data_IF_714636185856
#
_entry.id   IF_714636185856
#
_cell.length_a   1.000
_cell.length_b   1.000
_cell.length_c   1.000
_cell.angle_alpha   90.00
_cell.angle_beta   90.00
_cell.angle_gamma   90.00
#
_symmetry.space_group_name_H-M   'P 1'
#
loop_
_entity.id
_entity.type
_entity.pdbx_description
1 polymer ?
#
# COMPACT_ATOMS: atom_id res chain seq x y z
N UNK A 1 9.28 2.72 0.71
CA UNK A 1 9.34 2.45 2.21
C UNK A 1 8.62 1.26 2.28
N UNK A 2 9.11 0.11 3.29
CA UNK A 2 8.73 -0.96 3.96
C UNK A 2 8.34 -1.68 4.80
N UNK A 3 7.95 -2.60 5.65
CA UNK A 3 6.68 -2.52 7.13
C UNK A 3 8.01 -2.62 7.67
N UNK A 4 7.69 -2.41 9.09
CA UNK A 4 8.97 -2.64 9.93
C UNK A 4 8.73 -3.53 10.53
N UNK A 5 9.58 -4.41 10.86
CA UNK A 5 9.37 -5.78 11.44
C UNK A 5 8.93 -5.87 12.80
N UNK A 6 8.78 -5.24 13.33
CA UNK A 6 8.26 -4.88 14.71
C UNK A 6 6.87 -5.34 14.70
N UNK A 7 5.55 -4.82 13.90
CA UNK A 7 4.85 -4.45 13.72
C UNK A 7 4.28 -5.83 12.34
N UNK A 8 5.00 -6.20 11.60
CA UNK A 8 4.41 -7.04 10.85
C UNK A 8 3.76 -8.30 11.53
N UNK A 9 2.77 -9.35 11.07
CA UNK A 9 1.94 -10.34 11.40
C UNK A 9 2.27 -10.08 12.49
N UNK A 10 0.84 -8.94 13.50
CA UNK A 10 -0.04 -8.55 14.41
C UNK A 10 -1.30 -8.95 14.46
N UNK A 11 -2.09 -9.31 14.85
CA UNK A 11 -3.52 -10.15 14.89
C UNK A 11 -4.03 -9.14 14.11
N UNK A 12 -5.60 -9.44 14.15
CA UNK A 12 -6.71 -8.79 13.81
C UNK A 12 -7.20 -8.36 14.79
N UNK A 13 -7.04 -8.67 16.08
CA UNK A 13 -6.89 -7.95 17.27
C UNK A 13 -6.08 -6.26 17.20
N UNK A 14 -4.86 -6.79 17.11
CA UNK A 14 -4.38 -5.33 17.72
C UNK A 14 -4.67 -4.39 16.65
N UNK A 15 -4.68 -5.01 15.48
CA UNK A 15 -5.70 -3.89 14.32
C UNK A 15 -6.75 -2.70 14.45
N UNK A 16 -7.63 -4.05 15.49
CA UNK A 16 -8.70 -3.67 15.63
C UNK A 16 -8.72 -2.55 16.55
N UNK A 17 -7.93 -2.62 17.49
CA UNK A 17 -7.62 -1.81 18.34
C UNK A 17 -6.68 0.00 17.95
N UNK A 18 -5.99 -0.52 17.19
CA UNK A 18 -5.14 0.52 16.60
C UNK A 18 -6.64 1.14 16.00
N UNK A 19 -7.29 1.02 15.20
CA UNK A 19 -8.41 1.19 14.27
C UNK A 19 -9.50 2.08 15.26
N UNK A 20 -9.74 1.60 16.28
CA UNK A 20 -10.43 2.25 17.05
C UNK A 20 -10.26 3.51 18.09
N UNK A 21 -8.60 3.04 18.91
CA UNK A 21 -8.18 3.92 19.17
C UNK A 21 -7.98 5.53 18.02
N UNK A 22 -7.84 5.09 17.28
CA UNK A 22 -7.30 6.15 16.43
C UNK A 22 -8.46 6.77 15.84
N UNK A 23 -10.08 6.33 15.78
CA UNK A 23 -11.29 6.88 15.96
C UNK A 23 -11.55 7.91 16.92
N UNK A 24 -11.69 6.94 18.30
CA UNK A 24 -11.96 7.97 19.34
C UNK A 24 -11.50 9.31 19.77
N UNK A 25 -9.43 9.08 19.41
CA UNK A 25 -8.88 10.24 19.86
C UNK A 25 -8.92 11.04 18.42
N UNK A 26 -8.64 10.60 16.87
CA UNK A 26 -8.25 11.52 15.60
C UNK A 26 -6.78 11.34 15.38
N UNK A 27 -6.57 11.29 14.68
CA UNK A 27 -5.13 10.99 14.08
C UNK A 27 -4.13 12.13 13.94
N UNK A 28 -4.30 12.91 14.52
CA UNK A 28 -3.60 14.64 14.64
C UNK A 28 -3.65 15.41 15.50
N UNK A 29 -2.78 16.10 16.31
CA UNK A 29 -2.72 16.91 17.66
C UNK A 29 -3.28 18.37 16.74
N UNK A 30 -4.35 19.14 16.61
CA UNK A 30 -4.38 20.01 16.58
C UNK A 30 -3.81 21.37 16.49
N UNK A 31 -3.08 21.66 17.73
CA UNK A 31 -2.71 22.73 17.98
C UNK A 31 -1.03 22.43 16.98
N UNK A 32 -0.82 21.57 16.47
CA UNK A 32 0.69 21.18 15.74
C UNK A 32 0.87 20.79 14.38
N UNK A 33 -0.59 20.42 13.81
CA UNK A 33 -1.01 19.23 12.84
C UNK A 33 0.11 18.48 12.85
N UNK A 34 0.28 17.69 14.12
CA UNK A 34 1.37 16.29 13.63
C UNK A 34 0.47 15.55 14.00
N UNK A 35 0.81 14.11 13.33
CA UNK A 35 0.38 13.04 13.56
C UNK A 35 0.90 12.23 14.87
N UNK A 36 -0.40 12.42 15.81
CA UNK A 36 -0.57 12.23 16.77
C UNK A 36 0.34 10.76 17.88
N UNK A 37 1.03 10.81 18.82
CA UNK A 37 1.84 9.81 19.34
C UNK A 37 0.45 9.25 20.64
N UNK A 38 0.44 8.18 21.15
CA UNK A 38 -0.36 7.70 22.13
C UNK A 38 0.32 7.53 23.33
N UNK A 39 -0.33 8.20 24.64
CA UNK A 39 0.20 7.20 26.17
C UNK A 39 -0.63 6.44 26.91
N UNK A 40 -0.40 5.81 27.52
CA UNK A 40 -1.59 4.86 28.63
C UNK A 40 -2.85 5.95 28.70
N UNK A 41 -2.41 7.06 29.22
CA UNK A 41 -3.86 7.68 29.38
C UNK A 41 -4.45 7.82 28.22
N UNK A 42 -4.33 8.19 27.31
CA UNK A 42 -4.72 8.50 25.78
C UNK A 42 -5.28 7.20 25.81
N UNK A 43 -5.14 6.08 25.62
CA UNK A 43 -5.55 4.87 25.68
C UNK A 43 -7.06 4.52 26.50
N UNK A 44 -6.98 4.11 27.95
CA UNK A 44 -7.74 4.63 28.44
C UNK A 44 -8.76 5.45 28.16
N UNK A 45 -8.85 6.73 27.93
CA UNK A 45 -9.65 7.54 27.96
C UNK A 45 -10.35 7.14 26.46
N UNK A 46 -9.05 6.49 25.55
CA UNK A 46 -10.32 6.37 24.24
C UNK A 46 -11.11 4.84 24.56
N UNK A 47 -10.96 4.31 25.15
CA UNK A 47 -11.60 2.74 25.44
C UNK A 47 -12.75 3.55 26.43
N UNK A 48 -12.78 4.23 27.11
CA UNK A 48 -13.80 5.13 28.22
C UNK A 48 -14.91 5.39 27.00
N UNK A 49 -14.33 6.66 26.08
CA UNK A 49 -15.32 6.80 25.21
C UNK A 49 -15.57 6.39 24.27
N UNK A 50 -15.47 5.08 24.35
CA UNK A 50 -16.14 3.99 23.43
C UNK A 50 -17.38 3.24 24.22
N UNK A 51 -16.64 3.50 25.44
CA UNK A 51 -17.78 2.25 26.45
C UNK A 51 -17.19 0.76 26.56
N UNK A 52 -15.70 0.92 26.14
CA UNK A 52 -15.02 -0.33 26.14
C UNK A 52 -13.92 -0.39 27.76
N UNK A 53 -13.95 -1.48 28.21
CA UNK A 53 -12.88 -1.81 28.97
C UNK A 53 -11.38 -1.85 27.98
N UNK A 54 -10.32 -1.35 28.99
CA UNK A 54 -9.39 -0.34 28.69
C UNK A 54 -8.37 -1.72 29.52
N UNK A 55 -9.04 -2.70 30.47
CA UNK A 55 -8.43 -3.53 31.85
C UNK A 55 -6.93 -4.52 31.17
N UNK A 56 -7.49 -5.04 29.63
CA UNK A 56 -5.92 -6.11 29.41
C UNK A 56 -5.42 -5.08 28.60
N UNK A 57 -5.30 -3.55 28.47
CA UNK A 57 -4.34 -2.40 28.07
C UNK A 57 -3.48 -2.00 29.02
N UNK A 58 -4.04 -1.66 30.06
CA UNK A 58 -3.75 -0.96 31.57
C UNK A 58 -3.77 -1.81 32.47
N UNK A 59 -2.72 -2.72 33.12
CA UNK A 59 -3.14 -3.25 34.79
C UNK A 59 -2.25 -2.41 35.77
N UNK A 60 -3.22 -2.18 37.13
CA UNK A 60 -2.59 -1.37 37.80
C UNK A 60 -1.84 -0.06 37.84
N UNK A 61 -2.67 0.31 36.25
CA UNK A 61 -1.76 1.84 36.26
C UNK A 61 -0.60 1.61 35.18
N UNK A 62 -0.02 0.30 34.56
CA UNK A 62 1.16 0.07 34.15
C UNK A 62 0.32 -0.25 33.01
N UNK A 63 1.25 0.30 31.45
CA UNK A 63 0.64 -0.73 29.93
C UNK A 63 1.19 -2.33 30.05
N UNK A 64 0.34 -3.28 29.64
CA UNK A 64 0.15 -4.41 29.55
C UNK A 64 1.23 -4.39 28.02
N UNK A 65 1.87 -5.47 28.01
CA UNK A 65 2.69 -5.64 26.59
C UNK A 65 1.84 -5.14 25.46
N UNK A 66 0.82 -5.58 24.98
CA UNK A 66 -0.33 -5.17 24.22
C UNK A 66 -0.42 -3.82 24.36
N UNK A 67 -0.44 -3.09 25.43
CA UNK A 67 -0.42 -1.58 25.53
C UNK A 67 0.71 -0.86 25.00
N UNK A 68 1.89 -1.60 25.36
CA UNK A 68 3.33 -1.19 24.96
C UNK A 68 3.54 -1.34 23.28
N UNK A 69 3.17 -2.38 22.75
CA UNK A 69 2.92 -2.76 21.40
C UNK A 69 2.53 -1.87 20.71
N UNK A 70 1.26 -1.45 21.59
CA UNK A 70 -0.11 -0.40 20.42
C UNK A 70 0.82 0.99 20.84
N UNK A 71 1.29 1.18 21.86
CA UNK A 71 1.77 2.48 22.37
C UNK A 71 3.80 2.81 21.38
N UNK A 72 4.42 1.81 20.99
CA UNK A 72 5.31 2.15 20.56
C UNK A 72 5.08 1.60 19.09
N UNK A 73 3.61 1.21 18.21
CA UNK A 73 3.11 1.23 17.19
C UNK A 73 2.91 2.71 16.68
N UNK A 74 1.97 3.29 17.37
CA UNK A 74 1.39 4.86 17.10
C UNK A 74 2.98 5.48 17.35
N UNK A 75 3.40 5.70 17.56
CA UNK A 75 5.00 6.33 17.95
C UNK A 75 5.67 5.88 16.76
N UNK A 76 5.95 4.71 16.33
CA UNK A 76 6.67 4.77 14.59
C UNK A 76 5.64 5.04 13.95
N UNK A 77 4.13 4.88 13.86
CA UNK A 77 3.58 5.53 12.62
C UNK A 77 3.86 7.44 11.97
N UNK A 78 3.55 7.60 13.90
CA UNK A 78 3.72 9.46 14.19
C UNK A 78 5.52 10.12 13.38
N UNK A 79 6.35 9.36 14.09
CA UNK A 79 7.97 9.19 13.58
C UNK A 79 7.34 9.02 12.01
N UNK A 80 7.46 8.44 11.06
CA UNK A 80 7.28 7.99 10.01
C UNK A 80 6.64 8.94 9.19
N UNK A 81 5.21 9.29 9.59
CA UNK A 81 4.58 10.07 8.77
C UNK A 81 5.31 11.84 9.05
N UNK A 82 5.40 12.16 10.04
CA UNK A 82 5.61 13.74 10.04
C UNK A 82 7.13 13.35 9.68
N UNK A 83 8.19 12.73 9.62
CA UNK A 83 9.40 13.16 9.48
C UNK A 83 9.67 12.58 8.17
N UNK A 84 9.68 11.58 7.91
CA UNK A 84 9.75 10.70 6.71
C UNK A 84 8.63 10.79 5.21
N UNK A 85 7.70 10.76 5.60
CA UNK A 85 6.59 10.82 4.71
C UNK A 85 5.68 12.50 4.14
N UNK A 86 6.16 13.23 4.99
CA UNK A 86 5.47 14.18 4.84
C UNK A 86 6.54 15.02 3.94
N UNK A 87 7.77 15.09 3.93
CA UNK A 87 9.03 16.01 3.61
C UNK A 87 9.14 15.58 2.31
N UNK A 88 8.07 14.08 1.48
CA UNK A 88 9.13 14.03 0.39
C UNK A 88 7.52 13.93 -0.57
N UNK A 89 6.45 14.44 0.11
CA UNK A 89 5.61 14.81 -1.12
C UNK A 89 5.25 15.97 -1.32
N UNK A 90 5.12 15.78 -2.88
CA UNK A 90 5.10 16.89 -4.02
C UNK A 90 3.92 17.57 -4.15
N UNK A 91 4.72 19.03 -4.42
CA UNK A 91 3.27 19.46 -4.76
C UNK A 91 3.48 19.33 -6.54
N UNK A 92 2.51 19.94 -7.46
CA UNK A 92 2.34 19.99 -9.37
C UNK A 92 3.28 20.60 -9.62
N UNK A 93 4.13 21.70 -8.99
CA UNK A 93 5.14 21.98 -9.58
C UNK A 93 6.53 21.19 -9.35
N UNK A 94 6.83 20.81 -8.05
CA UNK A 94 7.92 19.99 -7.69
C UNK A 94 7.76 19.05 -8.51
N UNK A 95 6.70 18.08 -9.15
CA UNK A 95 5.95 16.88 -9.33
C UNK A 95 6.47 17.38 -11.19
N UNK A 96 6.16 18.28 -11.77
CA UNK A 96 6.35 18.93 -13.27
C UNK A 96 7.78 18.79 -13.45
N UNK A 97 8.82 19.67 -12.49
CA UNK A 97 9.95 19.42 -12.42
C UNK A 97 10.70 18.30 -12.50
N UNK A 98 10.19 17.61 -11.74
CA UNK A 98 11.40 16.13 -11.45
C UNK A 98 10.56 15.84 -12.92
N UNK A 99 9.49 15.34 -13.29
CA UNK A 99 9.25 14.97 -14.08
C UNK A 99 10.30 15.47 -15.44
N UNK A 100 10.34 16.99 -15.88
CA UNK A 100 10.95 17.33 -17.12
C UNK A 100 12.18 16.50 -16.84
N UNK A 101 12.97 16.81 -15.55
CA UNK A 101 14.49 15.92 -15.36
C UNK A 101 14.37 14.77 -15.58
N UNK A 102 13.78 13.98 -15.42
CA UNK A 102 13.82 12.34 -15.66
C UNK A 102 13.31 11.95 -16.28
N UNK A 103 12.21 12.50 -17.35
CA UNK A 103 11.83 12.58 -19.23
C UNK A 103 13.55 12.62 -20.00
N UNK A 104 13.90 13.82 -19.93
CA UNK A 104 15.55 14.08 -20.47
C UNK A 104 16.21 13.23 -20.19
N UNK A 105 16.70 12.93 -18.60
CA UNK A 105 17.48 11.55 -18.71
C UNK A 105 17.57 10.26 -19.22
N UNK A 106 15.92 10.00 -18.85
CA UNK A 106 15.58 8.38 -19.16
C UNK A 106 15.27 8.00 -20.53
N UNK A 107 14.62 9.33 -21.52
CA UNK A 107 14.16 9.27 -22.54
C UNK A 107 13.62 7.91 -23.38
N UNK A 108 12.11 8.13 -22.36
CA UNK A 108 11.35 6.75 -22.58
C UNK A 108 10.64 6.41 -23.74
N UNK A 109 10.54 5.44 -24.48
CA UNK A 109 9.90 5.43 -25.14
C UNK A 109 8.45 5.50 -25.27
N UNK A 110 7.60 4.98 -24.31
CA UNK A 110 6.44 4.97 -23.68
C UNK A 110 5.97 6.65 -24.28
N UNK A 111 4.85 6.86 -24.59
CA UNK A 111 3.68 7.88 -25.10
C UNK A 111 4.13 8.61 -23.13
N UNK A 112 3.61 10.27 -23.53
CA UNK A 112 3.19 10.69 -22.14
C UNK A 112 2.11 10.24 -21.44
N UNK A 113 2.06 9.95 -20.34
CA UNK A 113 0.83 9.71 -19.66
C UNK A 113 0.15 10.81 -19.41
N UNK A 114 -1.34 11.57 -20.01
CA UNK A 114 -2.24 11.91 -19.52
C UNK A 114 -3.15 12.02 -18.34
N UNK A 115 -3.40 13.07 -17.78
CA UNK A 115 -4.69 12.57 -16.90
C UNK A 115 -6.27 12.63 -17.58
N UNK A 116 -7.03 12.17 -16.86
CA UNK A 116 -8.51 11.24 -17.46
C UNK A 116 -9.42 12.65 -17.94
N UNK A 117 -9.29 13.99 -17.24
CA UNK A 117 -9.46 15.43 -18.10
C UNK A 117 -8.83 15.33 -19.14
N UNK A 118 -10.21 16.52 -19.87
CA UNK A 118 -10.09 17.19 -21.27
C UNK A 118 -9.60 18.57 -21.56
N UNK A 119 -9.69 19.13 -22.84
CA UNK A 119 -9.44 20.51 -22.85
C UNK A 119 -8.55 21.21 -22.09
N UNK A 120 -8.32 22.19 -21.44
CA UNK A 120 -7.05 22.97 -20.77
C UNK A 120 -7.16 22.06 -19.24
N UNK A 121 -8.03 21.30 -18.65
CA UNK A 121 -7.61 20.29 -18.04
C UNK A 121 -6.98 19.30 -18.12
N UNK A 122 -6.79 18.95 -19.05
CA UNK A 122 -5.93 17.86 -19.80
C UNK A 122 -4.19 18.23 -19.52
N UNK A 123 -3.80 17.44 -18.46
CA UNK A 123 -2.61 17.77 -17.78
C UNK A 123 -1.52 16.53 -17.63
N UNK A 124 -0.38 16.48 -17.76
CA UNK A 124 0.55 15.27 -18.17
C UNK A 124 -0.05 14.57 -16.09
N UNK A 125 -0.13 13.53 -16.42
CA UNK A 125 -0.13 12.69 -15.11
C UNK A 125 1.36 12.28 -14.38
N UNK A 126 1.79 13.77 -14.02
CA UNK A 126 3.11 13.28 -13.40
C UNK A 126 3.84 12.27 -12.47
N UNK A 127 3.30 11.77 -11.71
CA UNK A 127 3.61 10.32 -11.09
C UNK A 127 3.28 9.53 -11.70
N UNK A 128 1.95 9.22 -12.51
CA UNK A 128 2.11 8.07 -13.16
C UNK A 128 3.39 7.84 -14.91
N UNK A 129 3.36 9.26 -14.83
CA UNK A 129 4.31 9.02 -16.17
C UNK A 129 5.70 8.86 -15.87
N UNK A 130 6.27 9.53 -14.59
CA UNK A 130 7.37 9.01 -14.00
C UNK A 130 7.64 7.69 -13.31
N UNK A 131 6.51 7.15 -12.92
CA UNK A 131 6.95 5.73 -12.45
C UNK A 131 6.70 4.79 -13.96
N UNK A 132 6.18 5.04 -15.00
CA UNK A 132 6.11 4.55 -16.51
C UNK A 132 7.47 4.34 -16.46
N UNK A 133 8.10 5.75 -16.89
CA UNK A 133 9.50 5.95 -17.17
C UNK A 133 10.97 4.87 -16.23
N UNK A 134 10.28 5.01 -15.31
CA UNK A 134 11.13 4.32 -14.50
C UNK A 134 11.72 2.91 -14.94
N UNK A 135 9.77 2.75 -14.73
CA UNK A 135 9.91 1.37 -15.06
C UNK A 135 10.13 0.54 -15.84
N UNK A 136 10.22 1.07 -17.02
CA UNK A 136 10.54 1.02 -18.81
C UNK A 136 11.94 1.51 -19.05
N UNK A 137 12.84 1.93 -17.75
CA UNK A 137 14.31 2.13 -17.58
C UNK A 137 14.54 1.29 -17.69
N UNK A 138 14.35 0.27 -16.44
CA UNK A 138 14.62 -1.16 -16.20
C UNK A 138 14.26 -2.72 -16.51
N UNK A 139 12.67 -2.64 -16.71
CA UNK A 139 12.38 -3.76 -17.11
C UNK A 139 12.20 -3.76 -18.53
N UNK A 140 12.79 -2.42 -19.64
CA UNK A 140 12.34 -2.55 -20.74
C UNK A 140 11.21 -2.62 -21.31
N UNK A 141 10.75 -1.50 -22.43
CA UNK A 141 9.41 -1.68 -22.88
C UNK A 141 8.90 -2.76 -23.14
N UNK A 142 8.74 -3.52 -23.36
CA UNK A 142 8.10 -5.01 -23.59
C UNK A 142 7.81 -5.60 -22.14
N UNK A 143 8.66 -5.53 -21.04
CA UNK A 143 9.19 -6.13 -20.42
C UNK A 143 7.87 -6.21 -18.88
N UNK A 144 6.67 -5.45 -19.23
CA UNK A 144 6.09 -4.88 -17.84
C UNK A 144 4.37 -4.45 -19.13
N UNK A 145 3.39 -4.37 -17.99
CA UNK A 145 2.17 -3.41 -18.59
C UNK A 145 1.77 -2.30 -17.78
N UNK A 146 1.62 -0.87 -18.47
CA UNK A 146 2.17 -0.17 -17.91
C UNK A 146 0.58 0.73 -17.77
N UNK A 147 -0.61 0.25 -18.13
CA UNK A 147 -1.67 0.15 -18.31
C UNK A 147 -3.08 -0.81 -18.84
N UNK A 148 -2.76 -1.90 -17.70
CA UNK A 148 -3.51 -2.99 -18.29
C UNK A 148 -4.81 -3.37 -18.71
N UNK A 149 -5.85 -2.31 -18.51
CA UNK A 149 -7.02 -2.47 -18.72
C UNK A 149 -7.82 -3.61 -18.88
N UNK A 150 -7.48 -4.16 -17.88
CA UNK A 150 -8.06 -5.87 -17.67
C UNK A 150 -7.61 -6.65 -16.45
N UNK A 151 -8.32 -7.39 -15.61
CA UNK A 151 -8.26 -7.71 -14.45
C UNK A 151 -6.81 -8.93 -14.64
N UNK A 152 -6.44 -8.76 -13.08
CA UNK A 152 -5.23 -9.63 -12.69
C UNK A 152 -6.17 -10.78 -12.69
N UNK A 153 -5.56 -12.09 -13.70
CA UNK A 153 -5.84 -13.61 -13.11
C UNK A 153 -4.44 -14.28 -12.97
N UNK A 154 -4.69 -15.16 -12.05
CA UNK A 154 -3.62 -16.20 -11.74
C UNK A 154 -4.38 -17.62 -12.25
N UNK A 155 -3.11 -18.54 -12.90
CA UNK A 155 -3.95 -19.42 -13.39
C UNK A 155 -3.06 -20.88 -12.73
N UNK A 156 -3.81 -21.95 -12.75
CA UNK A 156 -3.13 -23.42 -12.68
C UNK A 156 -3.39 -24.32 -13.38
N UNK A 157 -2.22 -25.20 -14.17
CA UNK A 157 -2.65 -25.75 -15.20
C UNK A 157 -3.45 -25.05 -16.29
N UNK A 158 -3.38 -24.13 -16.89
CA UNK A 158 -3.78 -22.55 -17.92
C UNK A 158 -5.06 -22.66 -17.48
N UNK A 159 -5.52 -22.82 -16.10
CA UNK A 159 -7.25 -22.80 -15.96
C UNK A 159 -7.34 -21.44 -14.96
N UNK A 160 -7.96 -20.31 -14.94
CA UNK A 160 -8.28 -19.83 -13.76
C UNK A 160 -8.25 -20.14 -12.63
N UNK A 161 -7.46 -19.88 -11.34
CA UNK A 161 -7.28 -19.84 -10.11
C UNK A 161 -8.14 -18.75 -8.93
N UNK A 162 -7.99 -17.67 -9.51
CA UNK A 162 -7.87 -16.50 -8.59
C UNK A 162 -8.13 -15.25 -10.19
N UNK A 163 -8.74 -14.30 -9.95
CA UNK A 163 -9.12 -13.30 -10.70
C UNK A 163 -9.54 -11.89 -9.44
N UNK A 164 -8.75 -11.18 -9.66
CA UNK A 164 -9.08 -9.79 -8.43
C UNK A 164 -10.00 -9.04 -9.71
N UNK A 165 -10.81 -8.43 -7.85
CA UNK A 165 -12.14 -7.80 -8.56
C UNK A 165 -11.94 -6.37 -9.11
N UNK A 166 -10.24 -6.00 -8.99
CA UNK A 166 -10.48 -4.86 -9.72
C UNK A 166 -8.94 -4.88 -10.59
N UNK A 167 -9.13 -3.86 -11.43
CA UNK A 167 -7.61 -3.56 -12.25
C UNK A 167 -6.45 -2.83 -11.60
N UNK A 168 -4.97 -2.83 -11.82
CA UNK A 168 -4.79 -2.30 -11.39
C UNK A 168 -4.00 -1.01 -12.68
N UNK A 169 -2.71 -0.20 -12.16
CA UNK A 169 -2.61 1.02 -12.62
C UNK A 169 -0.91 0.03 -13.82
N UNK A 170 -0.97 -1.21 -12.88
CA UNK A 170 0.54 -1.54 -14.17
C UNK A 170 1.02 -2.74 -13.29
N UNK A 171 1.47 -3.60 -14.28
CA UNK A 171 1.78 -4.85 -13.80
C UNK A 171 3.15 -5.41 -14.73
N UNK A 172 3.98 -6.46 -14.22
CA UNK A 172 5.05 -7.00 -14.21
C UNK A 172 4.78 -8.30 -14.33
N UNK A 173 5.32 -9.21 -15.19
CA UNK A 173 5.18 -8.77 -16.86
C UNK A 173 3.88 -8.36 -17.19
N UNK A 174 2.97 -8.83 -16.91
CA UNK A 174 1.47 -8.52 -17.53
C UNK A 174 0.48 -9.42 -16.37
N UNK A 175 -0.55 -8.91 -16.74
CA UNK A 175 -1.61 -9.03 -15.80
C UNK A 175 -2.12 -11.40 -15.91
N UNK A 176 -1.47 -10.92 -16.59
CA UNK A 176 -1.78 -13.68 -16.30
C UNK A 176 -0.34 -13.45 -15.36
N UNK A 177 -0.84 -14.02 -14.54
CA UNK A 177 0.36 -14.96 -13.94
C UNK A 177 1.55 -13.88 -13.25
N UNK A 178 1.55 -12.11 -12.64
CA UNK A 178 1.85 -11.21 -12.19
C UNK A 178 2.84 -11.82 -11.25
N UNK A 179 4.57 -11.05 -11.50
CA UNK A 179 5.18 -11.16 -10.25
C UNK A 179 5.23 -9.93 -9.14
N UNK A 180 4.52 -8.74 -9.96
CA UNK A 180 4.66 -7.81 -9.33
C UNK A 180 3.31 -6.74 -10.02
N UNK A 181 2.38 -5.78 -8.40
CA UNK A 181 1.42 -5.38 -9.18
C UNK A 181 1.58 -3.98 -8.64
N UNK A 182 1.44 -2.68 -9.49
CA UNK A 182 1.24 -0.96 -8.49
C UNK A 182 -0.01 -0.57 -8.80
N UNK A 183 -0.29 -0.21 -7.96
CA UNK A 183 -1.41 1.24 -7.94
C UNK A 183 -0.71 2.50 -8.12
N UNK A 184 -1.28 3.99 -8.35
CA UNK A 184 -0.75 5.03 -8.66
C UNK A 184 -1.88 5.89 -7.97
N UNK A 185 -1.68 6.44 -6.88
CA UNK A 185 -2.86 7.32 -6.23
C UNK A 185 -2.40 8.79 -6.61
N UNK A 186 -2.70 9.67 -7.67
CA UNK A 186 -1.91 11.25 -7.88
C UNK A 186 -3.30 12.09 -7.91
N UNK A 187 -3.00 13.53 -6.93
CA UNK A 187 -3.95 13.99 -6.90
C UNK A 187 -3.42 15.65 -6.95
N UNK A 188 -2.64 15.95 -7.37
CA UNK A 188 -1.83 17.25 -7.55
C UNK A 188 -2.84 18.48 -8.24
N UNK A 189 -4.31 18.13 -8.87
CA UNK A 189 -5.01 19.13 -9.20
C UNK A 189 -6.37 19.08 -8.59
N UNK A 190 -6.46 18.34 -7.43
CA UNK A 190 -7.76 18.54 -6.63
C UNK A 190 -7.39 19.85 -5.75
N UNK A 191 -8.58 20.31 -5.29
CA UNK A 191 -8.75 21.02 -4.07
C UNK A 191 -9.42 20.97 -3.14
N UNK A 192 -10.12 19.82 -2.98
CA UNK A 192 -11.05 18.82 -2.07
C UNK A 192 -10.66 17.81 -1.59
N UNK A 193 -10.98 17.29 -0.47
CA UNK A 193 -10.42 15.87 -0.08
C UNK A 193 -12.07 15.00 -0.33
N UNK A 194 -12.32 14.73 -1.69
CA UNK A 194 -13.65 14.50 -1.32
C UNK A 194 -13.32 12.67 -1.80
N UNK A 195 -14.86 11.81 -1.86
CA UNK A 195 -15.06 10.91 -1.43
C UNK A 195 -14.02 9.70 -2.52
N UNK A 196 -13.51 10.92 -3.94
CA UNK A 196 -12.10 9.56 -4.51
C UNK A 196 -11.08 9.50 -4.10
N UNK A 197 -10.64 10.07 -3.17
CA UNK A 197 -8.97 9.81 -2.58
C UNK A 197 -9.04 8.72 -1.88
N UNK A 198 -10.83 8.51 -1.01
CA UNK A 198 -10.71 8.00 -0.08
C UNK A 198 -11.15 6.33 -0.49
N UNK A 199 -11.50 6.06 -1.64
CA UNK A 199 -12.13 5.27 -2.40
C UNK A 199 -10.70 4.86 -3.58
N UNK A 200 -9.54 5.90 -3.30
CA UNK A 200 -8.22 4.98 -3.84
C UNK A 200 -7.77 4.18 -2.45
N UNK A 201 -7.56 4.51 -1.14
CA UNK A 201 -7.31 3.82 -0.18
C UNK A 201 -8.32 2.52 -0.19
N UNK A 202 -9.77 2.28 -0.27
CA UNK A 202 -10.30 1.50 0.21
C UNK A 202 -9.87 0.46 -1.18
N UNK A 203 -10.06 0.41 -2.47
CA UNK A 203 -9.50 0.00 -3.77
C UNK A 203 -8.27 -0.90 -3.34
N UNK A 204 -7.07 -0.03 -2.54
CA UNK A 204 -5.69 -0.74 -2.30
C UNK A 204 -5.91 -1.49 -0.84
N UNK A 205 -7.26 -1.21 -0.33
CA UNK A 205 -7.27 -2.53 0.47
C UNK A 205 -8.10 -3.42 0.34
N UNK A 206 -8.75 -3.37 -0.87
CA UNK A 206 -9.45 -4.74 -1.26
C UNK A 206 -8.33 -5.27 -1.97
N UNK A 207 -7.71 -5.04 -2.48
CA UNK A 207 -6.82 -5.78 -3.71
C UNK A 207 -5.82 -6.40 -3.07
N UNK A 208 -5.38 -5.85 -1.77
CA UNK A 208 -4.88 -6.72 -0.54
C UNK A 208 -5.09 -7.44 -0.14
N UNK A 209 -6.61 -7.92 0.58
CA UNK A 209 -7.20 -8.60 0.98
C UNK A 209 -7.30 -9.86 -0.12
N UNK A 210 -7.53 -9.75 -1.09
CA UNK A 210 -7.66 -10.49 -2.44
C UNK A 210 -6.32 -11.51 -2.41
N UNK A 211 -5.44 -10.34 -2.21
CA UNK A 211 -3.82 -11.27 -2.41
C UNK A 211 -3.23 -12.04 -1.11
N UNK A 212 -3.42 -11.65 0.02
CA UNK A 212 -3.61 -12.53 1.23
C UNK A 212 -4.32 -13.37 1.28
N UNK A 213 -5.42 -13.27 0.74
CA UNK A 213 -6.45 -14.57 0.62
C UNK A 213 -5.75 -15.73 -0.32
N UNK A 214 -4.81 -15.38 -1.73
CA UNK A 214 -4.10 -15.93 -2.70
C UNK A 214 -3.13 -16.54 -2.29
N UNK A 215 -2.25 -15.96 -1.22
CA UNK A 215 -0.86 -16.08 -0.28
C UNK A 215 -1.45 -17.16 0.52
N UNK A 216 -2.30 -16.89 1.65
CA UNK A 216 -2.99 -17.99 2.41
C UNK A 216 -3.17 -19.05 1.97
N UNK A 217 -4.18 -19.37 1.28
CA UNK A 217 -4.76 -19.90 0.42
C UNK A 217 -3.77 -21.23 -0.80
N UNK A 218 -3.40 -20.31 -1.27
CA UNK A 218 -2.75 -20.99 -2.65
C UNK A 218 -1.30 -20.88 -2.58
N UNK A 219 -0.74 -20.35 -1.59
CA UNK A 219 1.09 -20.13 -1.24
C UNK A 219 2.06 -19.67 -2.58
N UNK A 220 0.80 -18.63 -3.16
CA UNK A 220 1.29 -17.56 -4.06
C UNK A 220 1.16 -16.12 -4.12
N UNK A 221 2.54 -15.68 -3.81
CA UNK A 221 2.93 -14.36 -3.81
C UNK A 221 3.07 -13.55 -4.75
N UNK A 222 2.56 -12.08 -4.64
CA UNK A 222 3.28 -11.29 -5.94
C UNK A 222 3.21 -10.19 -5.50
N UNK A 223 4.63 -9.33 -5.74
CA UNK A 223 4.75 -7.96 -4.89
C UNK A 223 3.58 -7.20 -5.17
N UNK A 224 3.02 -6.28 -4.28
CA UNK A 224 1.90 -5.25 -4.24
C UNK A 224 2.29 -4.19 -4.07
N UNK A 225 2.57 -2.73 -4.72
CA UNK A 225 2.89 -1.84 -4.14
C UNK A 225 1.81 -0.80 -4.66
N UNK A 226 1.71 0.35 -3.39
CA UNK A 226 1.30 1.42 -3.66
C UNK A 226 2.01 2.99 -4.04
N UNK A 227 1.81 3.69 -4.71
CA UNK A 227 2.57 4.45 -5.25
C UNK A 227 1.74 5.77 -5.19
N UNK A 228 1.98 6.72 -4.34
CA UNK A 228 0.91 7.83 -3.54
C UNK A 228 1.73 9.46 -4.01
N UNK A 229 0.96 10.50 -4.36
CA UNK A 229 1.79 11.79 -4.57
C UNK A 229 0.92 12.40 -4.31
N UNK A 230 1.21 13.98 -3.97
CA UNK A 230 0.05 15.40 -4.12
C UNK A 230 0.30 15.52 -2.27
N UNK A 231 1.49 16.57 -1.86
CA UNK A 231 1.44 17.01 -0.65
C UNK A 231 0.12 17.45 -0.14
N UNK A 232 -0.43 18.66 -0.67
CA UNK A 232 -1.80 18.65 -0.45
C UNK A 232 -2.81 18.08 0.10
N UNK A 233 -3.12 17.18 -1.21
CA UNK A 233 -4.50 16.52 -0.75
C UNK A 233 -3.76 15.20 0.71
N UNK A 234 -2.71 14.68 0.57
CA UNK A 234 -2.52 13.66 1.73
C UNK A 234 -1.96 13.82 3.07
N UNK A 235 -1.19 15.08 3.18
CA UNK A 235 -0.77 15.73 4.26
C UNK A 235 -1.78 16.86 5.02
N UNK A 236 -1.84 17.88 3.73
CA UNK A 236 -2.65 18.72 4.12
C UNK A 236 -3.98 18.43 4.68
N UNK A 237 -5.08 17.22 3.85
CA UNK A 237 -5.93 17.13 4.18
C UNK A 237 -6.53 15.73 4.25
N UNK A 238 -4.95 15.04 3.76
CA UNK A 238 -5.52 13.02 3.92
C UNK A 238 -5.08 12.25 5.01
N UNK A 239 -4.52 13.34 6.43
CA UNK A 239 -3.70 12.47 7.27
C UNK A 239 -4.21 11.23 7.80
N UNK A 240 -4.86 11.44 8.25
CA UNK A 240 -6.00 9.98 8.50
C UNK A 240 -5.56 8.86 7.68
N UNK A 241 -5.73 9.11 6.17
CA UNK A 241 -5.88 8.40 4.74
C UNK A 241 -4.10 7.83 5.02
N UNK A 242 -3.33 8.73 4.80
CA UNK A 242 -2.09 8.41 5.30
C UNK A 242 -1.87 7.13 6.52
N UNK A 243 -2.29 7.51 7.92
CA UNK A 243 -2.25 6.32 8.74
C UNK A 243 -2.80 5.10 8.26
N UNK A 244 -4.14 4.75 7.51
CA UNK A 244 -4.40 3.59 7.10
C UNK A 244 -3.66 3.38 6.36
N UNK A 245 -3.04 3.75 5.26
CA UNK A 245 -1.89 3.91 4.07
C UNK A 245 -0.99 2.53 5.28
N UNK A 246 0.26 3.41 6.30
CA UNK A 246 0.51 2.54 6.82
C UNK A 246 0.10 1.71 7.47
N UNK A 247 -1.24 1.86 7.87
CA UNK A 247 -1.64 0.25 8.84
C UNK A 247 -1.84 -0.91 7.96
N UNK A 248 -1.98 -0.88 6.34
CA UNK A 248 -2.64 -1.50 5.40
C UNK A 248 -0.83 -2.35 5.65
N UNK A 249 0.33 -1.29 5.24
CA UNK A 249 1.59 -1.83 4.80
C UNK A 249 1.82 -2.70 6.22
N UNK A 250 1.54 -2.50 7.37
CA UNK A 250 1.80 -3.54 8.20
C UNK A 250 0.82 -4.37 8.76
N UNK A 251 -0.47 -4.42 8.20
CA UNK A 251 -1.03 -5.28 7.98
C UNK A 251 -0.81 -6.65 7.02
N UNK A 252 0.10 -6.18 6.01
CA UNK A 252 0.69 -7.29 5.17
C UNK A 252 0.08 -6.83 3.82
N UNK A 253 -0.85 -6.35 3.63
CA UNK A 253 -1.93 -5.87 2.15
C UNK A 253 -1.22 -4.99 1.46
N UNK A 254 0.09 -4.50 1.55
CA UNK A 254 0.74 -3.90 0.36
C UNK A 254 2.02 -4.05 0.84
N UNK A 255 3.24 -4.07 -0.27
CA UNK A 255 4.34 -4.98 0.78
C UNK A 255 5.36 -3.85 0.62
N UNK A 256 4.97 -2.64 -0.29
CA UNK A 256 5.86 -1.38 -0.07
C UNK A 256 4.74 -0.31 -0.53
N UNK A 257 5.32 1.01 0.12
CA UNK A 257 4.42 2.41 -0.36
C UNK A 257 5.49 3.26 -0.68
N UNK A 258 5.72 3.89 -1.88
CA UNK A 258 6.26 4.98 -2.19
C UNK A 258 5.73 6.07 -2.17
N UNK A 259 6.20 7.14 -1.49
CA UNK A 259 5.57 8.46 -1.11
C UNK A 259 6.53 9.57 -1.92
N UNK A 260 5.97 10.09 -2.68
CA UNK A 260 6.49 11.28 -3.81
C UNK A 260 7.90 10.95 -4.55
N UNK A 261 8.86 12.38 -3.92
CA UNK A 261 10.11 11.74 -4.39
C UNK A 261 10.90 10.82 -4.52
N UNK A 262 10.55 9.73 -3.14
CA UNK A 262 10.91 8.64 -3.27
C UNK A 262 10.85 7.88 -4.31
N UNK A 263 9.68 8.08 -5.19
CA UNK A 263 9.57 7.71 -6.38
C UNK A 263 10.93 7.24 -7.45
N UNK A 264 11.67 8.32 -7.69
CA UNK A 264 12.76 7.82 -8.34
C UNK A 264 14.00 7.71 -7.41
N UNK A 265 13.66 7.75 -6.12
CA UNK A 265 15.26 7.03 -5.33
C UNK A 265 14.71 5.31 -5.16
N UNK A 266 13.89 4.98 -4.53
CA UNK A 266 13.42 3.69 -4.42
C UNK A 266 12.42 2.51 -5.72
N UNK A 267 12.17 3.41 -6.08
CA UNK A 267 11.30 2.30 -7.81
C UNK A 267 12.35 1.95 -8.47
N UNK A 268 13.50 2.38 -8.81
CA UNK A 268 14.41 1.60 -9.65
C UNK A 268 15.12 0.30 -8.84
N UNK A 269 15.22 0.40 -7.70
CA UNK A 269 15.59 -0.96 -7.22
C UNK A 269 14.63 -1.66 -6.93
N UNK A 270 13.99 -1.48 -7.14
CA UNK A 270 12.23 -2.15 -6.64
C UNK A 270 11.64 -2.90 -8.04
N UNK A 271 11.85 -2.68 -9.06
CA UNK A 271 11.85 -2.97 -10.45
C UNK A 271 13.15 -3.92 -11.22
N UNK A 272 14.25 -3.49 -10.41
CA UNK A 272 15.24 -4.67 -10.62
C UNK A 272 14.77 -6.13 -9.62
N UNK A 273 14.26 -6.10 -8.22
CA UNK A 273 13.66 -7.40 -7.72
C UNK A 273 12.45 -7.82 -8.75
N UNK A 274 11.33 -6.77 -8.61
CA UNK A 274 10.56 -7.45 -9.93
C UNK A 274 11.12 -8.18 -10.98
N UNK A 275 12.32 -8.12 -12.09
CA UNK A 275 12.62 -8.72 -13.04
C UNK A 275 13.24 -9.90 -12.95
N UNK A 276 14.06 -9.75 -11.53
CA UNK A 276 14.87 -10.59 -10.87
C UNK A 276 13.74 -11.75 -10.37
N UNK A 277 12.72 -11.37 -9.84
CA UNK A 277 11.58 -12.56 -9.62
C UNK A 277 11.06 -13.07 -11.04
N UNK A 278 10.82 -12.57 -11.81
CA UNK A 278 9.87 -12.51 -13.19
C UNK A 278 11.04 -13.56 -14.18
N UNK A 279 12.11 -13.72 -13.86
CA UNK A 279 13.33 -14.76 -14.60
C UNK A 279 13.38 -15.75 -14.15
N UNK A 280 12.91 -15.87 -12.59
CA UNK A 280 12.56 -17.53 -12.15
C UNK A 280 11.62 -17.70 -12.59
N UNK A 281 11.99 -19.28 -12.10
CA UNK A 281 10.83 -20.80 -13.03
C UNK A 281 10.05 -20.43 -11.75
N UNK A 282 8.82 -20.60 -12.53
CA UNK A 282 7.67 -20.59 -11.34
C UNK A 282 7.61 -21.79 -10.60
N UNK A 283 8.00 -21.20 -9.29
CA UNK A 283 8.10 -22.40 -8.05
C UNK A 283 6.82 -22.97 -7.98
N UNK A 284 6.38 -24.38 -8.65
CA UNK A 284 4.81 -24.54 -8.17
C UNK A 284 4.59 -25.31 -6.55
N UNK A 285 3.28 -24.18 -6.71
CA UNK A 285 3.30 -24.93 -5.32
C UNK A 285 3.19 -25.95 -4.19
N UNK A 286 4.37 -25.96 -3.29
CA UNK A 286 4.24 -27.42 -2.60
C UNK A 286 3.23 -27.95 -2.25
N UNK A 287 2.65 -29.01 -2.72
CA UNK A 287 1.11 -30.00 -2.54
C UNK A 287 0.79 -29.93 -0.88
N UNK A 288 -0.38 -29.09 -0.82
CA UNK A 288 -0.60 -29.68 0.73
C UNK A 288 -1.07 -31.01 0.43
N UNK A 289 -0.35 -32.14 0.74
CA UNK A 289 -0.37 -33.48 0.30
C UNK A 289 -0.81 -34.01 1.76
N UNK A 290 -1.02 -33.15 2.94
CA UNK A 290 -1.51 -33.68 4.12
C UNK A 290 -2.83 -33.38 4.64
N UNK A 291 -3.69 -32.69 3.51
CA UNK A 291 -5.02 -32.35 3.87
C UNK A 291 -5.64 -33.25 3.14
N UNK A 292 -5.17 -33.58 2.06
CA UNK A 292 -6.01 -34.25 0.76
C UNK A 292 -6.29 -35.81 1.73
N UNK A 293 -5.00 -35.73 2.83
CA UNK A 293 -5.32 -37.56 3.04
C UNK A 293 -6.17 -37.83 4.12
N UNK A 294 -6.42 -36.66 4.78
CA UNK A 294 -7.47 -36.52 6.41
C UNK A 294 -9.12 -36.82 5.33
N UNK A 295 -8.92 -36.05 4.08
CA UNK A 295 -10.53 -35.76 3.28
C UNK A 295 -11.24 -37.67 3.04
N UNK A 296 -10.20 -38.27 2.62
CA UNK A 296 -10.41 -39.53 2.09
C UNK A 296 -10.56 -40.86 3.21
N UNK A 297 -10.02 -40.63 5.06
CA UNK A 297 -10.06 -41.22 5.50
C UNK A 297 -12.13 -41.38 6.06
N UNK A 298 -12.09 -40.05 5.78
CA UNK A 298 -13.65 -40.24 6.11
C UNK A 298 -15.07 -40.00 5.40
N UNK A 299 -14.26 -40.53 4.50
CA UNK A 299 -15.46 -41.22 3.20
C UNK A 299 -15.48 -42.59 3.13
N UNK A 300 -14.53 -43.55 4.21
CA UNK A 300 -14.26 -44.94 4.28
C UNK A 300 -14.68 -45.67 5.42
N UNK A 301 -15.33 -44.77 6.54
CA UNK A 301 -16.03 -45.71 7.57
C UNK A 301 -17.48 -45.11 8.21
#
# INVERSE_FOLDING_TARGET
MRADKRFVAQSKSFWAHVRSISEALGYTERSTSRIRTLTAADITKAFKKLGLSSAHLVVNGQLSHLGEALCAYFGYRATVLNDFVQPRLMDAAQAAELYEEMKARLKPRLAETMNKQSGDMKKVAYLTALVNMIVESVAGFDGFNPNPGQLTTFTRDSQPLRTLSRRVDGALPGVVNPVALWEIKEYYYTTTFGSRVADGVYETLLDGMELEEMREHEGRHVEHALIIDAHFTWWVKGRSYLCRIIDMLHMGYVDEVIFGREVVERLPALVKEWVALARQPAAEPKLRGEAEKQLRLVEEE
#
